data_IF_854766986910
#
_entry.id   IF_854766986910
#
_cell.length_a   1.000
_cell.length_b   1.000
_cell.length_c   1.000
_cell.angle_alpha   90.00
_cell.angle_beta   90.00
_cell.angle_gamma   90.00
#
_symmetry.space_group_name_H-M   'P 1'
#
loop_
_entity.id
_entity.type
_entity.pdbx_description
1 polymer ?
#
# COMPACT_ATOMS: atom_id res chain seq x y z
N UNK A 1 -27.00 -76.27 36.37
CA UNK A 1 -27.52 -76.17 34.24
C UNK A 1 -26.16 -75.86 33.40
N UNK A 2 -26.16 -76.35 32.46
CA UNK A 2 -24.64 -76.96 31.87
C UNK A 2 -24.85 -75.45 31.26
N UNK A 3 -23.43 -75.42 30.29
CA UNK A 3 -22.35 -75.68 30.26
C UNK A 3 -21.25 -74.41 29.75
N UNK A 4 -19.83 -74.59 30.13
CA UNK A 4 -19.06 -73.73 29.09
C UNK A 4 -18.17 -74.18 27.76
N UNK A 5 -17.09 -74.77 26.86
CA UNK A 5 -16.04 -73.52 27.12
C UNK A 5 -15.95 -73.09 25.69
N UNK A 6 -14.44 -72.18 25.74
CA UNK A 6 -13.59 -71.32 24.64
C UNK A 6 -13.11 -72.37 23.97
N UNK A 7 -12.57 -72.00 23.05
CA UNK A 7 -10.86 -72.23 22.52
C UNK A 7 -11.48 -72.18 20.51
N UNK A 8 -10.17 -71.49 20.21
CA UNK A 8 -9.41 -71.39 19.21
C UNK A 8 -9.01 -70.95 17.47
N UNK A 9 -8.75 -69.78 17.08
CA UNK A 9 -8.05 -69.49 16.08
C UNK A 9 -8.06 -70.93 14.73
N UNK A 10 -8.64 -70.37 13.81
CA UNK A 10 -7.45 -70.76 12.28
C UNK A 10 -7.72 -69.79 10.98
N UNK A 11 -6.67 -69.33 10.61
CA UNK A 11 -6.38 -69.10 8.94
C UNK A 11 -7.21 -68.50 8.19
N UNK A 12 -6.67 -67.81 7.37
CA UNK A 12 -6.77 -67.32 5.92
C UNK A 12 -7.86 -67.00 4.69
N UNK A 13 -8.08 -66.18 4.28
CA UNK A 13 -8.25 -66.06 2.36
C UNK A 13 -8.49 -65.02 1.83
N UNK A 14 -7.41 -64.22 1.63
CA UNK A 14 -7.88 -63.64 -0.01
C UNK A 14 -8.72 -64.54 -1.10
N UNK A 15 -9.49 -64.19 -1.65
CA UNK A 15 -8.66 -63.60 -3.25
C UNK A 15 -9.32 -62.33 -3.64
N UNK A 16 -9.07 -61.78 -4.48
CA UNK A 16 -9.06 -61.22 -5.78
C UNK A 16 -10.46 -60.82 -6.69
N UNK A 17 -10.99 -59.58 -6.93
CA UNK A 17 -11.58 -58.94 -7.93
C UNK A 17 -12.62 -59.20 -8.68
N UNK A 18 -13.88 -58.91 -8.49
CA UNK A 18 -14.46 -57.98 -9.89
C UNK A 18 -15.69 -57.89 -9.80
N UNK A 19 -15.67 -56.27 -9.88
CA UNK A 19 -17.27 -55.92 -10.51
C UNK A 19 -16.74 -53.93 -11.02
N UNK A 20 -16.82 -53.88 -12.55
CA UNK A 20 -17.04 -52.40 -13.01
C UNK A 20 -18.30 -51.30 -12.39
N UNK A 21 -18.06 -50.21 -12.52
CA UNK A 21 -18.59 -49.12 -12.71
C UNK A 21 -18.82 -47.90 -11.77
N UNK A 22 -18.86 -47.18 -12.13
CA UNK A 22 -19.07 -45.50 -11.27
C UNK A 22 -18.35 -44.85 -10.55
N UNK A 23 -17.12 -44.66 -10.98
CA UNK A 23 -16.72 -43.44 -10.76
C UNK A 23 -16.91 -41.70 -10.84
N UNK A 24 -17.86 -41.67 -10.46
CA UNK A 24 -18.33 -40.20 -10.41
C UNK A 24 -19.36 -39.76 -9.25
N UNK A 25 -19.15 -38.75 -8.17
CA UNK A 25 -19.68 -38.60 -7.25
C UNK A 25 -18.62 -39.03 -5.95
N UNK A 26 -18.42 -37.85 -4.79
CA UNK A 26 -17.53 -37.77 -3.67
C UNK A 26 -16.40 -37.18 -4.36
N UNK A 27 -15.77 -36.11 -4.52
CA UNK A 27 -15.08 -35.69 -4.64
C UNK A 27 -14.84 -33.81 -4.28
N UNK A 28 -15.56 -33.44 -3.74
CA UNK A 28 -16.48 -32.55 -3.01
C UNK A 28 -16.49 -32.13 -1.52
N UNK A 29 -15.19 -32.87 -1.04
CA UNK A 29 -15.12 -32.32 0.55
C UNK A 29 -13.97 -30.95 0.58
N UNK A 30 -14.66 -29.88 0.73
CA UNK A 30 -13.75 -28.29 0.79
C UNK A 30 -12.68 -28.19 1.77
N UNK A 31 -11.80 -28.56 0.32
CA UNK A 31 -10.26 -27.77 0.85
C UNK A 31 -10.84 -26.22 0.94
N UNK A 32 -11.43 -25.76 1.75
CA UNK A 32 -11.08 -24.71 2.29
C UNK A 32 -9.97 -24.38 2.70
N UNK A 33 -9.36 -23.91 1.85
CA UNK A 33 -7.29 -23.25 1.95
C UNK A 33 -7.77 -22.61 3.12
N UNK A 34 -7.96 -23.35 4.52
CA UNK A 34 -7.94 -22.02 6.14
C UNK A 34 -6.08 -21.89 5.73
N UNK A 35 -6.42 -20.59 5.38
CA UNK A 35 -5.37 -19.78 5.03
C UNK A 35 -5.55 -19.41 6.68
N UNK A 36 -4.60 -19.54 7.75
CA UNK A 36 -4.52 -19.26 9.26
C UNK A 36 -4.79 -17.28 8.87
N UNK A 37 -6.50 -17.03 8.94
CA UNK A 37 -6.48 -15.15 8.78
C UNK A 37 -5.96 -15.34 10.27
N UNK A 38 -4.99 -14.52 10.50
CA UNK A 38 -4.46 -13.81 11.50
C UNK A 38 -5.06 -12.05 11.29
N UNK A 39 -5.46 -12.29 12.43
CA UNK A 39 -6.21 -10.38 12.77
C UNK A 39 -5.36 -9.49 13.13
N UNK A 40 -5.50 -8.58 12.18
CA UNK A 40 -5.08 -7.12 12.70
C UNK A 40 -5.72 -6.85 14.21
N UNK A 41 -4.65 -6.24 14.94
CA UNK A 41 -5.13 -5.45 16.33
C UNK A 41 -5.91 -4.47 16.03
N UNK A 42 -6.89 -4.41 16.62
CA UNK A 42 -7.90 -2.97 16.56
C UNK A 42 -6.88 -1.77 16.82
N UNK A 43 -8.19 -0.91 16.18
CA UNK A 43 -7.42 0.57 15.76
C UNK A 43 -6.83 0.95 17.78
N UNK A 44 -7.75 0.68 18.75
CA UNK A 44 -7.25 0.59 20.10
C UNK A 44 -6.60 0.39 20.49
N UNK A 45 -6.55 -0.99 20.23
CA UNK A 45 -5.19 -1.54 20.72
C UNK A 45 -3.64 -0.93 20.48
N UNK A 46 -3.67 -0.11 19.19
CA UNK A 46 -2.46 1.10 19.46
C UNK A 46 -2.18 1.73 20.31
N UNK A 47 -4.37 2.44 19.86
CA UNK A 47 -4.24 4.02 20.30
C UNK A 47 -4.13 3.72 22.21
N UNK A 48 -4.76 3.10 22.90
CA UNK A 48 -4.98 3.24 24.24
C UNK A 48 -2.97 3.15 24.64
N UNK A 49 -1.72 2.39 24.52
CA UNK A 49 -1.20 2.33 24.86
C UNK A 49 -0.07 3.77 24.52
N UNK A 50 -0.57 4.06 23.24
CA UNK A 50 0.54 5.48 22.77
C UNK A 50 -0.30 6.79 23.94
N UNK A 51 -1.90 7.05 24.06
CA UNK A 51 -2.47 7.87 24.63
C UNK A 51 -2.21 7.55 26.18
N UNK A 52 -2.28 6.38 27.01
CA UNK A 52 -1.53 5.90 28.05
C UNK A 52 0.18 7.17 28.31
N UNK A 53 0.75 6.11 27.59
CA UNK A 53 2.50 7.11 27.15
C UNK A 53 2.24 8.64 27.25
N UNK A 54 1.54 9.54 26.35
CA UNK A 54 1.77 10.85 25.99
C UNK A 54 0.70 11.49 27.30
N UNK A 55 -0.33 10.74 28.10
CA UNK A 55 -1.08 11.75 29.40
C UNK A 55 -0.04 11.57 30.43
N UNK A 56 1.19 10.46 30.41
CA UNK A 56 2.14 10.37 31.68
C UNK A 56 2.83 11.50 31.68
N UNK A 57 2.86 12.12 30.39
CA UNK A 57 3.96 13.38 30.00
C UNK A 57 3.25 14.86 29.61
N UNK A 58 1.67 15.04 29.65
CA UNK A 58 0.90 15.94 29.27
C UNK A 58 1.15 16.58 27.81
N UNK A 59 0.96 15.59 27.33
CA UNK A 59 0.20 15.85 25.73
C UNK A 59 -0.38 15.56 25.02
N UNK A 60 -1.61 15.93 24.42
CA UNK A 60 -2.66 15.32 23.97
C UNK A 60 -2.80 14.29 23.00
N UNK A 61 -4.00 13.25 23.03
CA UNK A 61 -3.56 12.16 22.79
C UNK A 61 -4.15 11.88 21.17
N UNK A 62 -3.66 11.00 20.66
CA UNK A 62 -3.53 11.08 18.98
C UNK A 62 -4.74 10.18 19.11
N UNK A 63 -5.16 10.49 17.39
CA UNK A 63 -6.54 9.51 16.86
C UNK A 63 -6.22 8.84 16.15
N UNK A 64 -6.99 8.17 15.66
CA UNK A 64 -6.86 7.15 14.81
C UNK A 64 -6.89 7.87 13.37
N UNK A 65 -6.00 7.27 12.44
CA UNK A 65 -6.14 8.01 10.63
C UNK A 65 -6.04 6.92 10.18
N UNK A 66 -7.21 6.48 9.37
CA UNK A 66 -7.10 5.15 8.28
C UNK A 66 -6.05 5.56 7.14
N UNK A 67 -6.08 7.15 6.77
CA UNK A 67 -4.87 7.03 6.07
C UNK A 67 -3.36 6.80 6.25
N UNK A 68 -3.02 7.00 6.95
CA UNK A 68 -1.65 6.70 7.83
C UNK A 68 -1.83 4.95 7.87
N UNK A 69 -2.66 4.41 8.47
CA UNK A 69 -3.06 2.78 8.84
C UNK A 69 -2.56 2.22 7.60
N UNK A 70 -3.73 2.67 6.30
CA UNK A 70 -3.48 1.64 4.97
C UNK A 70 -1.69 2.11 4.80
N UNK A 71 -1.24 3.11 4.53
CA UNK A 71 0.08 3.55 4.37
C UNK A 71 0.77 2.61 5.02
N UNK A 72 0.68 2.20 6.60
CA UNK A 72 1.41 1.67 7.29
C UNK A 72 1.31 0.24 6.77
N UNK A 73 0.24 -0.33 6.62
CA UNK A 73 -0.05 -1.56 5.99
C UNK A 73 0.31 -1.95 4.58
N UNK A 74 0.45 -0.87 4.00
CA UNK A 74 0.76 -1.32 2.61
C UNK A 74 2.48 -1.20 2.59
N UNK A 75 3.21 -0.34 3.67
CA UNK A 75 4.83 -0.61 3.61
C UNK A 75 4.86 -1.89 4.52
N UNK A 76 4.35 -2.37 5.50
CA UNK A 76 4.04 -3.62 6.30
C UNK A 76 4.02 -4.96 5.08
N UNK A 77 3.09 -5.01 4.41
CA UNK A 77 3.42 -6.21 3.54
C UNK A 77 4.52 -6.04 2.35
N UNK A 78 5.31 -4.93 2.36
CA UNK A 78 6.33 -5.21 1.03
C UNK A 78 7.51 -5.73 2.09
N UNK A 79 7.37 -5.40 3.15
CA UNK A 79 8.29 -5.87 4.36
C UNK A 79 7.71 -7.83 4.82
N UNK A 80 6.75 -8.65 3.80
CA UNK A 80 5.91 -9.20 4.88
C UNK A 80 7.39 -10.71 4.37
N UNK A 81 8.27 -10.43 3.46
CA UNK A 81 9.27 -11.41 2.21
C UNK A 81 10.37 -11.60 3.20
N UNK A 82 10.62 -10.52 3.65
CA UNK A 82 11.82 -10.36 4.27
C UNK A 82 12.12 -9.94 5.98
N UNK A 83 10.69 -9.42 6.20
CA UNK A 83 10.72 -8.92 7.85
C UNK A 83 11.99 -8.31 8.33
N UNK A 84 12.73 -7.34 7.73
CA UNK A 84 13.58 -6.47 7.61
C UNK A 84 13.28 -4.98 8.44
N UNK A 85 13.85 -4.98 9.49
CA UNK A 85 13.40 -3.44 10.06
C UNK A 85 14.15 -2.40 9.47
N UNK A 86 13.24 -2.11 8.20
CA UNK A 86 13.97 -0.57 7.26
C UNK A 86 13.13 0.48 7.39
N UNK A 87 13.10 1.51 7.10
CA UNK A 87 12.51 2.77 7.80
C UNK A 87 11.65 3.33 6.37
N UNK A 88 10.49 3.11 5.93
CA UNK A 88 10.16 3.46 4.66
C UNK A 88 10.78 4.71 4.06
N UNK A 89 11.10 5.74 4.90
CA UNK A 89 11.18 6.85 3.94
C UNK A 89 10.67 7.59 3.53
N UNK A 90 9.21 7.20 4.04
CA UNK A 90 7.85 8.03 3.89
C UNK A 90 7.66 9.37 4.20
N UNK A 91 6.23 9.79 4.50
CA UNK A 91 6.29 11.43 4.66
C UNK A 91 5.65 11.54 5.86
N UNK A 92 5.83 10.08 6.90
CA UNK A 92 5.76 10.53 8.05
C UNK A 92 6.34 9.92 9.38
N UNK A 93 6.51 10.13 10.67
CA UNK A 93 7.03 9.90 11.61
C UNK A 93 6.71 8.28 11.68
N UNK A 94 7.99 7.31 11.93
CA UNK A 94 7.76 6.04 12.32
C UNK A 94 8.27 5.29 12.95
N UNK A 95 7.84 4.15 13.67
CA UNK A 95 8.56 3.11 14.51
C UNK A 95 7.66 1.96 13.73
N UNK A 96 9.21 1.11 13.76
CA UNK A 96 9.02 -0.48 13.26
C UNK A 96 9.41 -1.17 14.75
N UNK A 97 8.80 -1.99 14.46
CA UNK A 97 9.02 -3.18 15.91
C UNK A 97 9.03 -4.59 14.91
N UNK A 98 9.76 -5.62 15.54
CA UNK A 98 9.93 -7.26 15.30
C UNK A 98 9.45 -8.07 16.84
N UNK A 99 8.89 -9.42 16.40
CA UNK A 99 9.03 -10.34 17.24
C UNK A 99 9.00 -11.13 16.51
N UNK A 100 9.11 -12.36 17.88
CA UNK A 100 8.58 -13.41 17.51
C UNK A 100 7.06 -13.79 17.81
N UNK A 101 6.36 -15.25 17.33
CA UNK A 101 4.79 -14.93 17.80
C UNK A 101 3.71 -14.02 17.31
N UNK A 102 3.21 -14.10 18.10
CA UNK A 102 1.86 -12.99 17.32
C UNK A 102 2.67 -12.07 18.95
N UNK A 103 2.76 -11.00 18.19
CA UNK A 103 3.30 -10.00 18.93
C UNK A 103 2.22 -8.81 19.05
N UNK A 104 1.71 -8.38 20.33
CA UNK A 104 0.64 -7.33 19.99
C UNK A 104 0.61 -6.46 19.84
N UNK A 105 0.14 -5.29 19.06
CA UNK A 105 -0.14 -3.39 19.24
C UNK A 105 0.31 -3.22 20.56
N UNK A 106 -0.18 -3.58 21.60
CA UNK A 106 0.22 -3.70 22.67
C UNK A 106 1.30 -3.46 23.50
N UNK A 107 2.04 -4.56 23.28
CA UNK A 107 3.78 -5.10 23.49
C UNK A 107 4.60 -4.05 22.67
N UNK A 108 4.43 -4.40 21.44
CA UNK A 108 5.21 -3.50 20.66
C UNK A 108 5.04 -1.69 21.16
N UNK A 109 3.79 -1.43 21.28
CA UNK A 109 4.29 0.23 21.75
C UNK A 109 5.11 -0.15 23.42
N UNK A 110 4.66 -0.33 24.10
CA UNK A 110 4.79 -0.46 25.29
C UNK A 110 6.65 -0.92 25.29
N UNK A 111 7.40 -1.50 24.49
CA UNK A 111 8.91 -1.59 23.51
C UNK A 111 9.31 -0.45 23.58
N UNK A 112 8.51 0.36 22.69
CA UNK A 112 9.09 2.08 22.12
C UNK A 112 8.97 2.70 23.21
N UNK A 113 7.86 2.33 24.12
CA UNK A 113 7.70 3.38 25.55
C UNK A 113 8.68 3.45 26.18
N UNK A 114 8.87 1.84 27.01
CA UNK A 114 10.50 1.46 27.84
C UNK A 114 11.38 2.94 27.33
N UNK A 115 11.44 3.11 26.47
CA UNK A 115 12.83 3.59 25.98
C UNK A 115 13.21 4.90 26.64
N UNK A 116 11.96 5.38 27.36
CA UNK A 116 11.79 6.52 28.28
C UNK A 116 13.13 6.52 29.73
N UNK A 117 13.00 5.49 30.08
CA UNK A 117 14.26 4.82 30.83
C UNK A 117 15.38 5.82 30.61
N UNK A 118 15.67 6.06 29.17
CA UNK A 118 17.26 6.52 28.16
C UNK A 118 16.69 8.03 27.63
N UNK A 119 15.81 8.19 27.74
CA UNK A 119 15.60 9.99 27.84
C UNK A 119 16.02 10.69 28.54
N UNK A 120 16.70 11.41 28.27
CA UNK A 120 16.75 12.99 29.53
C UNK A 120 16.30 14.31 28.66
N UNK A 121 14.90 14.57 29.55
CA UNK A 121 14.59 15.93 29.39
C UNK A 121 14.99 17.05 29.21
N UNK A 122 16.03 17.42 30.08
CA UNK A 122 16.32 18.29 30.14
C UNK A 122 18.23 18.72 29.10
N UNK A 123 18.08 17.45 28.49
CA UNK A 123 19.35 17.86 27.63
C UNK A 123 18.56 17.38 26.33
N UNK A 124 17.26 17.22 25.96
CA UNK A 124 16.97 16.13 24.61
C UNK A 124 17.71 15.11 23.98
N UNK A 125 17.94 14.04 24.74
CA UNK A 125 18.88 13.63 24.40
C UNK A 125 19.02 12.21 25.32
N UNK A 126 19.45 11.07 24.53
CA UNK A 126 19.44 9.67 24.54
C UNK A 126 20.94 9.26 25.50
N UNK A 127 20.31 8.79 26.91
CA UNK A 127 21.53 8.33 27.53
C UNK A 127 22.75 7.34 26.85
N UNK A 128 24.23 7.50 26.84
CA UNK A 128 25.12 7.31 26.44
C UNK A 128 25.31 6.10 25.71
N UNK A 129 25.06 5.27 24.49
CA UNK A 129 24.96 4.17 23.95
C UNK A 129 23.60 3.41 24.02
N UNK A 130 22.62 4.26 23.99
CA UNK A 130 20.88 3.85 24.20
C UNK A 130 20.13 4.60 23.28
N UNK A 131 19.48 3.95 22.61
CA UNK A 131 18.29 4.61 22.01
C UNK A 131 16.94 5.07 22.77
N UNK A 132 16.32 6.08 22.37
CA UNK A 132 15.13 6.97 22.96
C UNK A 132 14.20 7.43 21.38
N UNK A 133 14.66 6.76 20.30
CA UNK A 133 13.96 7.43 19.25
C UNK A 133 12.46 7.60 18.99
N UNK A 134 12.39 5.91 19.62
CA UNK A 134 10.97 5.09 19.75
C UNK A 134 10.08 6.19 20.67
N UNK A 135 10.73 6.26 21.53
CA UNK A 135 9.94 7.22 22.86
C UNK A 135 9.38 8.29 22.16
N UNK A 136 10.74 8.67 21.83
CA UNK A 136 10.34 10.26 21.31
C UNK A 136 9.06 10.78 20.54
N UNK A 137 9.79 9.56 19.84
CA UNK A 137 8.07 9.22 18.42
C UNK A 137 7.06 9.12 18.77
N UNK A 138 6.65 8.23 19.82
CA UNK A 138 5.21 8.03 20.50
C UNK A 138 4.87 9.19 21.30
N UNK A 139 6.06 10.13 22.16
CA UNK A 139 5.24 11.47 22.97
C UNK A 139 5.61 12.87 22.23
N UNK A 140 5.81 12.57 20.85
CA UNK A 140 5.61 13.85 20.06
C UNK A 140 4.57 14.76 19.99
N UNK A 141 5.33 15.99 21.08
CA UNK A 141 3.65 17.54 21.43
C UNK A 141 2.66 17.06 19.70
N UNK A 142 3.62 17.46 18.48
CA UNK A 142 2.79 18.00 17.49
C UNK A 142 2.07 16.48 16.74
N UNK A 143 2.09 15.32 17.07
CA UNK A 143 1.93 14.27 16.50
C UNK A 143 0.39 14.23 16.73
N UNK A 144 -0.57 14.31 16.16
CA UNK A 144 -1.79 14.49 16.07
C UNK A 144 -2.57 13.11 15.65
N UNK A 145 -2.28 12.44 14.68
CA UNK A 145 -2.83 11.25 14.27
C UNK A 145 -1.67 9.96 14.34
N UNK A 146 -2.26 9.00 14.52
CA UNK A 146 -1.67 7.75 14.07
C UNK A 146 -2.53 6.49 13.20
N UNK A 147 -1.82 5.46 12.80
CA UNK A 147 -2.19 4.22 12.45
C UNK A 147 -0.91 3.79 11.92
N UNK A 148 -1.51 2.23 12.47
CA UNK A 148 -0.28 1.22 12.51
C UNK A 148 -0.66 -0.35 11.58
N UNK A 149 -0.03 -0.89 11.25
CA UNK A 149 -0.07 -2.29 10.81
C UNK A 149 0.51 -3.12 11.41
N UNK A 150 -0.02 -4.34 11.18
CA UNK A 150 1.04 -5.79 11.64
C UNK A 150 1.17 -6.46 10.62
N UNK A 151 2.55 -7.21 10.06
CA UNK A 151 2.59 -8.17 9.13
C UNK A 151 3.06 -9.40 9.75
N UNK A 152 2.64 -10.35 9.17
CA UNK A 152 3.52 -11.76 9.61
C UNK A 152 4.63 -12.01 8.08
N UNK A 153 5.87 -12.24 8.35
CA UNK A 153 6.88 -12.86 7.55
C UNK A 153 6.29 -14.39 6.81
N UNK A 154 6.41 -14.09 5.51
CA UNK A 154 6.25 -15.59 5.02
C UNK A 154 7.27 -16.43 4.95
N UNK A 155 8.42 -16.95 5.83
CA UNK A 155 9.55 -17.47 5.80
C UNK A 155 9.03 -18.76 6.05
N UNK A 156 9.60 -19.68 5.67
CA UNK A 156 9.54 -21.16 5.47
C UNK A 156 10.33 -22.06 7.00
N UNK A 157 10.57 -21.12 7.97
CA UNK A 157 10.85 -21.52 9.10
C UNK A 157 10.80 -20.22 10.35
N UNK A 158 9.66 -20.43 10.96
CA UNK A 158 8.73 -19.85 11.73
C UNK A 158 8.08 -18.53 11.19
N UNK A 159 7.07 -18.90 12.00
CA UNK A 159 6.43 -17.25 11.84
C UNK A 159 7.05 -16.12 12.98
N UNK A 160 7.40 -15.25 11.83
CA UNK A 160 8.16 -13.72 12.22
C UNK A 160 7.43 -12.85 11.70
N UNK A 161 6.98 -12.09 12.68
CA UNK A 161 6.10 -10.64 12.67
C UNK A 161 7.10 -9.47 12.59
N UNK A 162 6.52 -8.22 11.60
CA UNK A 162 6.99 -7.28 12.33
C UNK A 162 5.66 -6.07 11.98
N UNK A 163 5.87 -5.25 13.20
CA UNK A 163 5.05 -4.03 13.71
C UNK A 163 4.94 -2.82 12.93
N UNK A 164 4.37 -2.36 12.12
CA UNK A 164 4.73 -0.95 11.62
C UNK A 164 3.80 0.31 11.81
N UNK A 165 4.04 1.25 13.12
CA UNK A 165 3.38 2.30 13.49
C UNK A 165 3.44 3.79 12.54
N UNK A 166 2.95 4.17 11.87
CA UNK A 166 3.28 5.23 10.90
C UNK A 166 2.32 6.28 12.21
N UNK A 167 2.90 7.55 12.31
CA UNK A 167 2.57 8.74 12.90
C UNK A 167 2.52 10.25 12.51
N UNK A 168 1.42 10.34 12.16
CA UNK A 168 0.93 11.57 11.66
C UNK A 168 1.24 12.86 12.20
N UNK A 169 2.51 13.61 12.17
CA UNK A 169 2.93 14.72 12.66
C UNK A 169 2.26 16.20 12.10
N UNK A 170 0.93 16.45 12.05
CA UNK A 170 0.57 17.88 11.73
C UNK A 170 0.62 19.05 12.37
N UNK A 171 2.21 18.98 11.97
CA UNK A 171 2.75 20.52 11.84
C UNK A 171 2.32 21.08 10.50
N UNK A 172 1.78 22.40 10.72
CA UNK A 172 1.76 23.19 9.77
C UNK A 172 2.66 24.00 8.99
N UNK A 173 3.10 22.51 7.98
CA UNK A 173 3.95 22.91 6.88
C UNK A 173 3.16 21.93 6.06
N UNK A 174 3.05 22.31 4.36
CA UNK A 174 2.46 21.75 3.77
C UNK A 174 3.03 20.29 3.74
N UNK A 175 2.28 19.34 3.65
CA UNK A 175 2.95 17.63 3.77
C UNK A 175 3.49 17.69 2.22
N UNK A 176 4.58 17.24 2.51
CA UNK A 176 4.94 16.64 0.63
C UNK A 176 4.32 15.81 -0.40
N UNK A 177 3.50 15.04 0.31
CA UNK A 177 2.39 14.34 0.04
C UNK A 177 0.90 15.32 -0.83
N UNK A 178 0.44 16.10 -0.31
CA UNK A 178 -0.59 16.88 -0.09
C UNK A 178 -0.23 17.65 -1.16
N UNK A 179 1.44 18.59 -1.07
CA UNK A 179 1.71 19.45 -2.15
C UNK A 179 1.61 17.84 -3.41
N UNK A 180 1.92 17.35 -3.47
CA UNK A 180 2.40 16.25 -4.79
C UNK A 180 1.23 16.33 -4.98
N UNK A 181 -0.10 15.83 -4.77
CA UNK A 181 -1.10 15.58 -4.46
C UNK A 181 -1.97 17.14 -5.48
N UNK A 182 -1.58 17.81 -5.02
CA UNK A 182 -1.97 19.23 -5.39
C UNK A 182 -1.11 19.78 -6.57
N UNK A 183 0.29 19.40 -6.99
CA UNK A 183 0.95 19.55 -8.32
C UNK A 183 0.12 18.68 -9.31
N UNK A 184 -0.38 17.57 -9.36
CA UNK A 184 -1.04 16.43 -9.93
C UNK A 184 -2.07 17.36 -10.50
N UNK A 185 -3.26 17.59 -9.41
CA UNK A 185 -4.56 18.02 -9.62
C UNK A 185 -4.28 19.75 -10.40
N UNK A 186 -3.30 20.79 -9.99
CA UNK A 186 -3.82 21.90 -10.57
C UNK A 186 -2.85 21.68 -12.15
N UNK A 187 -2.49 20.40 -12.24
CA UNK A 187 -1.52 20.54 -13.81
C UNK A 187 -2.41 19.85 -14.70
N UNK A 188 -3.11 19.08 -14.15
CA UNK A 188 -4.41 18.80 -15.11
C UNK A 188 -5.70 19.64 -15.40
N UNK A 189 -6.08 20.39 -13.71
CA UNK A 189 -6.93 21.20 -14.08
C UNK A 189 -6.86 22.67 -15.32
N UNK A 190 -5.56 22.94 -15.23
CA UNK A 190 -5.04 24.12 -15.79
C UNK A 190 -5.14 23.61 -17.40
N UNK A 191 -4.91 22.41 -17.41
CA UNK A 191 -5.31 21.94 -19.15
C UNK A 191 -6.74 22.07 -19.49
N UNK A 192 -7.47 21.31 -18.51
CA UNK A 192 -9.35 21.43 -18.24
C UNK A 192 -9.68 22.49 -18.91
N UNK A 193 -8.89 23.73 -17.78
CA UNK A 193 -9.69 24.85 -18.25
C UNK A 193 -9.63 25.45 -19.48
N UNK A 194 -8.24 25.49 -20.21
CA UNK A 194 -8.37 25.67 -21.67
C UNK A 194 -9.36 24.91 -22.37
N UNK A 195 -9.48 23.88 -22.44
CA UNK A 195 -10.73 23.27 -23.45
C UNK A 195 -12.02 23.87 -22.61
N UNK A 196 -12.47 24.24 -21.18
CA UNK A 196 -13.93 24.45 -20.51
C UNK A 196 -14.31 23.21 -20.30
N UNK A 197 -13.73 22.13 -19.98
CA UNK A 197 -14.31 21.43 -19.42
C UNK A 197 -14.31 21.30 -17.50
N UNK A 198 -15.25 20.49 -17.47
CA UNK A 198 -15.17 20.73 -15.57
C UNK A 198 -14.11 20.16 -14.98
N UNK A 199 -13.43 20.72 -13.78
CA UNK A 199 -12.25 20.64 -13.13
C UNK A 199 -12.43 18.97 -12.37
N UNK A 200 -11.53 18.61 -12.54
CA UNK A 200 -11.22 17.25 -11.77
C UNK A 200 -11.07 17.19 -10.14
N UNK A 201 -11.66 16.23 -9.37
CA UNK A 201 -10.99 16.10 -7.81
C UNK A 201 -10.12 14.81 -7.56
N UNK A 202 -9.54 15.17 -6.38
CA UNK A 202 -8.48 14.05 -5.95
C UNK A 202 -9.41 13.18 -5.75
N UNK A 203 -9.03 11.97 -5.90
CA UNK A 203 -9.47 10.94 -4.53
C UNK A 203 -8.38 9.29 -4.79
N UNK A 204 -8.27 9.27 -3.51
CA UNK A 204 -7.12 8.48 -2.53
C UNK A 204 -7.17 7.18 -3.22
N UNK A 205 -8.89 6.51 -3.61
CA UNK A 205 -8.94 5.26 -4.21
C UNK A 205 -8.13 5.21 -5.44
N UNK A 206 -8.69 5.84 -6.40
CA UNK A 206 -7.48 5.82 -7.35
C UNK A 206 -5.83 6.26 -7.44
N UNK A 207 -5.71 7.06 -6.24
CA UNK A 207 -4.46 6.88 -6.22
C UNK A 207 -3.45 5.57 -5.88
N UNK A 208 -4.26 5.34 -4.45
CA UNK A 208 -3.78 3.85 -4.03
C UNK A 208 -3.99 2.92 -5.19
N UNK A 209 -4.68 2.49 -5.87
CA UNK A 209 -4.77 1.78 -7.07
C UNK A 209 -3.50 2.18 -7.83
N UNK A 210 -3.27 3.49 -8.35
CA UNK A 210 -2.05 3.69 -9.20
C UNK A 210 -0.63 3.17 -8.75
N UNK A 211 -0.69 3.45 -7.20
CA UNK A 211 0.39 3.07 -6.23
C UNK A 211 0.48 1.56 -6.24
N UNK A 212 -0.19 1.11 -6.54
CA UNK A 212 -0.34 -0.46 -5.85
C UNK A 212 -0.27 -1.07 -7.81
N UNK A 213 -0.48 -0.66 -8.51
CA UNK A 213 0.02 -0.60 -10.06
C UNK A 213 1.71 -0.34 -10.16
N UNK A 214 2.00 0.47 -9.91
CA UNK A 214 3.87 0.88 -9.98
C UNK A 214 4.39 0.30 -9.27
N UNK A 215 3.94 -0.16 -8.07
CA UNK A 215 4.72 -0.72 -7.57
C UNK A 215 4.79 -2.10 -7.70
N UNK A 216 4.09 -2.49 -8.88
CA UNK A 216 4.15 -3.83 -9.86
C UNK A 216 5.29 -3.43 -11.07
N UNK A 217 5.00 -2.26 -11.27
CA UNK A 217 6.04 -1.68 -12.50
C UNK A 217 7.50 -1.62 -12.24
N UNK A 218 7.94 -1.30 -10.71
CA UNK A 218 9.07 -0.69 -10.49
C UNK A 218 10.16 -1.39 -10.87
N UNK A 219 10.05 -2.90 -11.00
CA UNK A 219 11.02 -3.78 -11.66
C UNK A 219 11.61 -3.55 -12.51
N UNK A 220 10.42 -2.98 -13.39
CA UNK A 220 10.70 -2.93 -15.12
C UNK A 220 10.60 -1.66 -15.61
N UNK A 221 9.75 -0.66 -15.01
CA UNK A 221 9.64 0.45 -15.43
C UNK A 221 8.67 0.52 -16.99
N UNK A 222 8.42 -0.32 -17.39
CA UNK A 222 7.84 -0.41 -18.50
C UNK A 222 6.32 0.22 -18.44
N UNK A 223 5.82 0.94 -19.84
CA UNK A 223 4.75 1.44 -19.37
C UNK A 223 3.68 0.16 -19.82
N UNK A 224 3.26 -0.13 -19.58
CA UNK A 224 1.99 -1.27 -19.54
C UNK A 224 0.81 -0.95 -19.43
N UNK A 225 -0.15 -1.13 -19.58
CA UNK A 225 -1.28 -0.17 -19.20
C UNK A 225 -1.75 -1.85 -17.76
N UNK A 226 -2.47 -0.95 -17.19
CA UNK A 226 -3.08 -1.98 -15.65
C UNK A 226 -4.59 -3.49 -16.12
N UNK A 227 -5.00 -2.51 -17.18
CA UNK A 227 -6.18 -3.05 -18.11
C UNK A 227 -6.88 -3.21 -17.00
N UNK A 228 -7.32 -2.29 -15.82
CA UNK A 228 -8.11 -1.82 -14.88
C UNK A 228 -9.11 -1.51 -15.47
N UNK A 229 -10.27 -0.97 -14.40
CA UNK A 229 -11.62 -0.79 -14.88
C UNK A 229 -11.68 0.92 -14.67
N UNK A 230 -10.43 1.51 -14.79
CA UNK A 230 -10.31 3.54 -14.88
C UNK A 230 -9.42 3.55 -16.05
N UNK A 231 -9.87 4.61 -16.23
CA UNK A 231 -8.61 5.56 -17.32
C UNK A 231 -7.69 4.96 -16.82
N UNK A 232 -6.49 5.18 -18.00
CA UNK A 232 -5.02 5.35 -17.12
C UNK A 232 -3.91 5.86 -17.80
N UNK A 233 -3.30 6.93 -17.82
CA UNK A 233 -2.31 7.43 -18.21
C UNK A 233 -0.67 7.02 -17.63
N UNK A 234 0.18 6.69 -18.27
CA UNK A 234 1.62 6.38 -17.51
C UNK A 234 2.53 6.99 -18.33
N UNK A 235 3.81 6.92 -17.52
CA UNK A 235 4.94 8.17 -18.14
C UNK A 235 6.43 7.42 -17.19
N UNK A 236 7.23 7.41 -17.70
CA UNK A 236 8.72 6.97 -17.20
C UNK A 236 9.83 7.97 -17.63
N UNK A 237 10.72 8.71 -16.37
CA UNK A 237 11.99 9.45 -16.85
C UNK A 237 12.85 8.66 -16.61
N UNK A 238 14.14 8.54 -17.22
CA UNK A 238 15.51 8.42 -16.80
C UNK A 238 16.22 9.40 -15.42
N UNK A 239 15.27 10.50 -15.74
CA UNK A 239 16.02 11.58 -14.52
C UNK A 239 14.63 11.63 -14.02
N UNK A 240 15.11 11.18 -12.54
CA UNK A 240 14.08 10.80 -11.04
C UNK A 240 13.81 12.43 -10.50
N UNK A 241 14.14 13.44 -11.00
CA UNK A 241 14.09 14.71 -10.14
C UNK A 241 13.25 15.32 -11.63
N UNK A 242 12.83 14.75 -12.48
CA UNK A 242 11.29 15.45 -13.19
C UNK A 242 10.01 15.52 -12.45
N UNK A 243 9.34 16.67 -12.54
CA UNK A 243 8.63 17.25 -11.40
C UNK A 243 7.05 15.98 -11.83
N UNK A 244 5.91 16.36 -10.77
CA UNK A 244 4.86 15.50 -11.18
C UNK A 244 4.25 16.39 -12.04
N UNK A 245 4.27 17.68 -12.00
CA UNK A 245 3.52 18.70 -13.32
C UNK A 245 4.73 18.43 -14.39
N UNK A 246 5.64 18.38 -14.42
CA UNK A 246 6.52 18.18 -15.85
C UNK A 246 6.16 16.67 -16.49
N UNK A 247 5.84 15.39 -15.73
CA UNK A 247 5.06 14.46 -16.40
C UNK A 247 3.70 14.93 -16.93
N UNK A 248 2.81 15.27 -16.25
CA UNK A 248 1.18 15.84 -16.73
C UNK A 248 1.75 16.47 -17.70
N UNK A 249 2.49 17.62 -18.25
CA UNK A 249 2.64 18.39 -18.96
C UNK A 249 3.10 17.76 -20.77
N UNK A 250 3.61 16.56 -20.36
CA UNK A 250 4.27 15.75 -21.30
C UNK A 250 2.82 15.09 -21.81
N UNK A 251 2.08 14.87 -21.11
CA UNK A 251 0.44 14.26 -21.49
C UNK A 251 -0.48 15.16 -22.41
N UNK A 252 0.00 16.28 -21.97
CA UNK A 252 -1.22 17.66 -22.14
C UNK A 252 -0.45 18.09 -23.32
N UNK A 253 0.91 18.08 -23.99
CA UNK A 253 1.74 18.81 -25.11
C UNK A 253 0.88 17.74 -26.35
N UNK A 254 0.80 16.42 -25.70
CA UNK A 254 0.26 15.33 -27.47
C UNK A 254 -0.96 16.49 -27.49
N UNK A 255 -1.42 17.44 -27.11
CA UNK A 255 -2.67 18.19 -28.03
C UNK A 255 -2.55 18.58 -29.02
N UNK A 256 -0.61 19.10 -29.65
CA UNK A 256 -0.05 19.29 -30.79
C UNK A 256 -0.37 17.98 -32.18
N UNK A 257 -0.63 17.01 -31.68
CA UNK A 257 -1.36 16.18 -32.10
C UNK A 257 -2.65 15.43 -32.59
N UNK A 258 -3.06 15.99 -31.24
CA UNK A 258 -4.83 15.94 -31.86
C UNK A 258 -5.52 16.94 -32.36
N UNK A 259 -6.81 16.49 -33.71
CA UNK A 259 -6.98 17.03 -33.97
C UNK A 259 -8.58 16.64 -33.85
N UNK A 260 -9.45 17.80 -33.05
CA UNK A 260 -10.53 17.77 -32.34
C UNK A 260 -12.03 17.55 -33.21
N UNK A 261 -11.34 18.21 -35.09
CA UNK A 261 -12.67 18.47 -36.22
C UNK A 261 -12.99 16.83 -36.36
N UNK A 262 -11.81 15.93 -36.94
CA UNK A 262 -11.37 14.60 -37.16
C UNK A 262 -11.84 13.71 -35.83
N UNK A 263 -11.25 13.96 -34.83
CA UNK A 263 -11.24 13.53 -33.77
C UNK A 263 -10.15 12.13 -33.71
N UNK A 264 -9.30 12.77 -34.21
CA UNK A 264 -8.14 11.56 -34.18
C UNK A 264 -7.01 12.12 -34.17
N UNK A 265 -5.47 11.61 -34.03
CA UNK A 265 -4.47 11.65 -33.79
C UNK A 265 -3.70 11.84 -34.93
N UNK A 266 -2.46 12.55 -35.06
CA UNK A 266 -1.85 12.74 -36.72
C UNK A 266 -0.86 11.61 -36.43
N UNK A 267 -1.05 10.92 -37.90
CA UNK A 267 -0.26 9.55 -38.12
C UNK A 267 0.88 9.45 -37.61
N UNK A 268 1.14 8.29 -36.69
CA UNK A 268 2.51 7.66 -35.99
C UNK A 268 2.69 8.73 -34.68
N UNK A 269 1.78 9.73 -34.13
CA UNK A 269 1.55 10.49 -32.78
C UNK A 269 0.75 9.63 -32.10
N UNK A 270 0.66 9.70 -30.96
CA UNK A 270 0.14 9.07 -29.56
C UNK A 270 -0.58 11.00 -29.16
N UNK A 271 -1.88 10.86 -28.95
CA UNK A 271 -2.57 11.83 -28.42
C UNK A 271 -3.75 10.92 -27.46
N UNK A 272 -3.59 9.68 -26.89
CA UNK A 272 -4.48 9.34 -25.85
C UNK A 272 -4.20 9.93 -24.42
N UNK A 273 -2.88 9.77 -24.14
CA UNK A 273 -2.86 10.74 -22.70
C UNK A 273 -3.26 12.16 -22.54
N UNK A 274 -3.40 12.96 -23.58
CA UNK A 274 -3.84 14.36 -24.09
C UNK A 274 -5.78 13.93 -23.66
N UNK A 275 -6.41 13.37 -24.57
CA UNK A 275 -7.70 13.34 -24.70
C UNK A 275 -8.16 12.64 -23.37
N UNK A 276 -7.61 11.61 -22.47
CA UNK A 276 -7.83 11.44 -21.10
C UNK A 276 -7.47 12.57 -20.31
N UNK A 277 -6.76 13.19 -19.92
CA UNK A 277 -6.54 14.46 -18.84
C UNK A 277 -7.61 15.36 -19.39
N UNK A 278 -8.22 15.64 -20.64
CA UNK A 278 -9.34 17.07 -21.15
C UNK A 278 -10.77 16.29 -20.79
N UNK A 279 -10.66 14.71 -20.59
CA UNK A 279 -11.83 14.22 -20.96
C UNK A 279 -13.15 14.39 -20.23
N UNK A 280 -14.42 15.15 -20.77
CA UNK A 280 -15.25 15.93 -20.22
C UNK A 280 -15.92 15.38 -19.19
N UNK A 281 -16.32 14.08 -19.45
CA UNK A 281 -16.85 13.08 -17.82
C UNK A 281 -16.12 12.43 -17.05
N UNK A 282 -14.89 12.80 -17.08
CA UNK A 282 -14.05 12.09 -15.61
C UNK A 282 -13.95 13.58 -14.74
N UNK A 283 -14.28 12.67 -13.71
CA UNK A 283 -14.89 13.80 -12.36
C UNK A 283 -13.34 13.41 -11.84
N UNK A 284 -12.72 12.55 -11.34
CA UNK A 284 -11.95 12.36 -10.29
C UNK A 284 -10.65 11.57 -10.98
N UNK A 285 -9.46 12.20 -10.24
CA UNK A 285 -8.18 11.20 -10.73
C UNK A 285 -7.02 11.23 -9.56
N UNK A 286 -6.55 9.87 -9.22
CA UNK A 286 -5.42 9.97 -8.37
C UNK A 286 -4.16 9.01 -9.13
N UNK A 287 -3.05 10.11 -8.76
CA UNK A 287 -1.64 9.99 -8.96
C UNK A 287 -0.49 9.00 -8.28
N UNK A 288 0.29 8.52 -8.68
CA UNK A 288 1.55 8.03 -8.01
C UNK A 288 2.49 8.77 -8.78
N UNK A 289 4.00 8.97 -8.20
CA UNK A 289 5.21 8.58 -8.48
C UNK A 289 6.14 7.55 -7.98
N UNK A 290 6.45 6.92 -8.43
CA UNK A 290 7.28 5.66 -7.55
C UNK A 290 8.79 5.71 -8.56
N UNK A 291 10.04 5.72 -7.94
CA UNK A 291 11.30 5.29 -8.10
C UNK A 291 11.52 3.82 -8.59
N UNK A 292 12.05 3.89 -9.77
CA UNK A 292 12.36 2.24 -10.45
C UNK A 292 13.49 1.73 -9.88
N UNK A 293 13.14 0.36 -9.14
CA UNK A 293 14.23 -0.38 -9.19
C UNK A 293 15.50 -0.62 -10.12
N UNK A 294 16.51 0.31 -9.73
CA UNK A 294 17.63 0.70 -10.37
C UNK A 294 18.45 -0.90 -10.94
N UNK A 295 19.78 -1.16 -11.47
CA UNK A 295 20.46 -2.04 -11.89
C UNK A 295 21.61 -1.52 -11.13
N UNK A 296 22.26 -2.99 -10.36
CA UNK A 296 24.06 -2.62 -9.63
C UNK A 296 23.77 -1.56 -9.30
N UNK A 297 22.82 -0.79 -8.11
CA UNK A 297 22.84 0.69 -7.62
C UNK A 297 22.79 1.57 -8.19
N UNK A 298 22.71 1.35 -9.53
CA UNK A 298 22.01 3.08 -10.23
C UNK A 298 20.56 3.07 -9.69
N UNK A 299 20.03 4.58 -9.92
CA UNK A 299 18.65 5.00 -10.07
C UNK A 299 18.13 4.58 -11.06
N UNK A 300 17.18 3.70 -10.63
CA UNK A 300 16.42 3.03 -12.40
C UNK A 300 15.49 4.10 -13.07
N UNK A 301 15.14 5.55 -12.62
CA UNK A 301 14.66 6.49 -13.22
C UNK A 301 13.67 6.35 -12.40
N UNK A 302 12.07 7.57 -12.76
CA UNK A 302 10.97 7.77 -11.75
C UNK A 302 9.96 6.69 -13.01
N UNK A 303 9.31 6.31 -12.42
CA UNK A 303 7.51 6.25 -12.77
C UNK A 303 6.16 7.03 -12.86
N UNK A 304 5.66 7.44 -13.01
CA UNK A 304 4.49 8.26 -13.37
C UNK A 304 3.20 7.50 -13.69
N UNK A 305 2.02 7.01 -12.72
CA UNK A 305 0.95 6.88 -13.34
C UNK A 305 -0.13 7.28 -12.86
N UNK A 306 -1.46 7.87 -13.65
CA UNK A 306 -2.64 7.99 -12.89
C UNK A 306 -3.64 7.40 -13.88
N UNK A 307 -4.69 7.13 -12.54
CA UNK A 307 -5.79 6.35 -13.15
C UNK A 307 -7.16 7.99 -12.96
N UNK A 308 -8.22 7.90 -13.61
CA UNK A 308 -9.11 8.29 -13.94
C UNK A 308 -10.69 7.71 -13.58
N UNK A 309 -11.69 8.62 -13.01
CA UNK A 309 -13.16 8.06 -12.89
C UNK A 309 -13.73 8.89 -13.59
N UNK A 310 -14.77 8.39 -14.00
CA UNK A 310 -15.30 7.46 -14.99
C UNK A 310 -14.20 7.38 -15.92
N UNK A 311 -13.97 6.61 -16.72
CA UNK A 311 -12.70 6.02 -18.18
C UNK A 311 -12.94 7.28 -18.79
N UNK A 312 -11.85 7.78 -19.21
CA UNK A 312 -11.90 8.27 -20.58
C UNK A 312 -11.74 7.65 -21.99
N UNK A 313 -11.37 7.93 -23.03
CA UNK A 313 -10.98 7.81 -24.40
C UNK A 313 -11.87 6.41 -25.11
N UNK A 314 -13.40 6.70 -24.96
CA UNK A 314 -14.68 5.88 -25.60
C UNK A 314 -14.01 6.40 -26.80
N UNK A 315 -14.14 4.60 -27.74
CA UNK A 315 -14.04 5.37 -29.45
C UNK A 315 -15.44 5.76 -29.81
N UNK A 316 -14.83 6.50 -30.86
CA UNK A 316 -16.23 7.57 -31.31
C UNK A 316 -16.42 8.63 -30.70
N UNK A 317 -16.36 8.93 -29.37
CA UNK A 317 -16.52 9.58 -28.51
C UNK A 317 -15.37 10.78 -28.65
N UNK A 318 -16.07 12.35 -28.57
CA UNK A 318 -14.71 13.47 -28.16
C UNK A 318 -14.79 13.57 -26.77
N UNK A 319 -13.37 14.09 -26.25
CA UNK A 319 -13.23 14.48 -25.18
C UNK A 319 -13.78 15.55 -24.58
N UNK A 320 -14.38 16.71 -25.25
CA UNK A 320 -14.68 17.84 -24.93
C UNK A 320 -15.78 18.52 -26.00
#
# INVERSE_FOLDING_TARGET
MCRKPAHRLMKSFEPYMSSKMSAALFWVIGLALILPSYSQDSEQAYLDPHNSARAAVGVEPLTWDKTVADYAQNYANQRAADCNLVHSNGQYGENIAWGTGDMSAAAAVKSWVDEKAFYDYASDSCAAGKECGHYTQVVWRDSKRVGCAKQKAMSSKMALMALFCVMGLALILPSYAEDIQKEYLDAHNKARAVERVPPLTWDNKLADYALNYANKRKVDCKLIHSNGEYGENLAWSSAPEVTVTAAVQWWVDEKAFYDYNSNTCQAGKDCGHYTQVVWNTTERVGCVKVMCDGLNGALGGAFYGCNYDPPGNWIGDKPY
#
